data_IF_535457084034
#
_entry.id   IF_535457084034
#
_cell.length_a   1.000
_cell.length_b   1.000
_cell.length_c   1.000
_cell.angle_alpha   90.00
_cell.angle_beta   90.00
_cell.angle_gamma   90.00
#
_symmetry.space_group_name_H-M   'P 1'
#
loop_
_entity.id
_entity.type
_entity.pdbx_description
1 polymer ?
#
# COMPACT_ATOMS: atom_id res chain seq x y z
N UNK A 1 13.44 -9.85 -5.39
CA UNK A 1 13.14 -10.42 -6.40
C UNK A 1 14.27 -9.49 -7.65
N UNK A 2 13.23 -8.41 -7.87
CA UNK A 2 14.29 -7.05 -8.93
C UNK A 2 15.35 -7.41 -8.69
N UNK A 3 16.06 -6.68 -7.59
CA UNK A 3 17.14 -6.17 -7.37
C UNK A 3 18.12 -7.25 -7.85
N UNK A 4 18.31 -8.72 -7.32
CA UNK A 4 18.84 -9.60 -7.83
C UNK A 4 18.71 -9.68 -9.09
N UNK A 5 17.55 -9.74 -9.64
CA UNK A 5 17.25 -9.51 -11.49
C UNK A 5 18.05 -9.04 -12.03
N UNK A 6 18.77 -7.40 -11.70
CA UNK A 6 18.78 -6.20 -11.84
C UNK A 6 20.79 -6.79 -11.98
N UNK A 7 21.18 -7.40 -10.92
CA UNK A 7 22.42 -7.69 -10.41
C UNK A 7 23.20 -9.16 -11.34
N UNK A 8 21.76 -9.89 -11.45
CA UNK A 8 22.18 -10.86 -12.33
C UNK A 8 22.44 -10.36 -14.03
N UNK A 9 21.58 -9.57 -14.13
CA UNK A 9 21.65 -8.86 -15.65
C UNK A 9 23.05 -8.08 -16.03
N UNK A 10 23.58 -7.59 -15.05
CA UNK A 10 24.44 -6.40 -14.94
C UNK A 10 25.85 -7.18 -15.02
N UNK A 11 25.90 -8.45 -14.08
CA UNK A 11 27.15 -9.42 -14.19
C UNK A 11 27.11 -9.95 -15.90
N UNK A 12 25.86 -10.46 -15.98
CA UNK A 12 26.29 -11.01 -17.86
C UNK A 12 26.31 -9.89 -18.66
N UNK A 13 26.00 -8.59 -18.16
CA UNK A 13 26.20 -7.82 -19.61
C UNK A 13 27.94 -6.76 -19.42
N UNK A 14 28.40 -7.25 -18.13
CA UNK A 14 29.73 -7.10 -17.78
C UNK A 14 30.24 -8.13 -18.97
N UNK A 15 30.03 -9.56 -18.27
CA UNK A 15 30.97 -10.54 -18.97
C UNK A 15 30.63 -10.74 -20.47
N UNK A 16 29.98 -10.09 -21.29
CA UNK A 16 29.29 -10.15 -22.73
C UNK A 16 30.29 -9.02 -23.58
N UNK A 17 30.25 -7.95 -22.79
CA UNK A 17 31.58 -7.16 -22.64
C UNK A 17 32.57 -7.03 -23.03
N UNK A 18 33.14 -7.98 -21.69
CA UNK A 18 34.59 -8.12 -21.60
C UNK A 18 34.92 -9.16 -22.89
N UNK A 19 34.25 -10.06 -23.09
CA UNK A 19 33.96 -11.32 -24.26
C UNK A 19 33.87 -10.81 -25.86
N UNK A 20 33.11 -9.61 -25.88
CA UNK A 20 33.01 -8.70 -26.92
C UNK A 20 34.10 -8.04 -26.71
N UNK A 21 35.11 -7.14 -25.95
CA UNK A 21 36.15 -6.48 -26.07
C UNK A 21 37.61 -7.39 -26.55
N UNK A 22 37.57 -8.72 -26.20
CA UNK A 22 38.82 -10.02 -26.32
C UNK A 22 38.41 -10.22 -28.38
N UNK A 23 36.95 -9.91 -28.82
CA UNK A 23 36.47 -10.16 -29.80
C UNK A 23 36.87 -9.17 -31.12
N UNK A 24 36.93 -7.79 -30.29
CA UNK A 24 37.07 -6.70 -30.93
C UNK A 24 38.62 -6.88 -30.97
N UNK A 25 39.46 -7.22 -30.36
CA UNK A 25 40.67 -6.89 -30.03
C UNK A 25 41.54 -7.90 -32.04
N UNK A 26 40.65 -9.59 -31.27
CA UNK A 26 41.02 -10.38 -32.35
C UNK A 26 40.58 -9.69 -33.74
N UNK A 27 39.28 -9.39 -33.79
CA UNK A 27 39.27 -8.80 -35.59
C UNK A 27 40.32 -7.61 -35.54
N UNK A 28 40.46 -7.14 -34.84
CA UNK A 28 41.58 -5.80 -34.95
C UNK A 28 43.22 -6.36 -35.44
N UNK A 29 43.45 -7.57 -34.68
CA UNK A 29 44.89 -7.75 -35.46
C UNK A 29 44.59 -8.74 -36.80
N UNK A 30 43.40 -9.30 -36.95
CA UNK A 30 42.62 -10.24 -38.14
C UNK A 30 43.08 -9.15 -39.30
N UNK A 31 42.60 -7.63 -38.96
CA UNK A 31 42.72 -6.61 -40.10
C UNK A 31 43.83 -6.33 -40.41
N UNK A 32 45.00 -5.97 -39.37
CA UNK A 32 45.79 -5.37 -39.31
C UNK A 32 46.93 -6.79 -40.31
N UNK A 33 46.60 -7.80 -39.88
CA UNK A 33 47.19 -8.85 -41.17
C UNK A 33 46.82 -8.79 -42.39
N UNK A 34 45.46 -7.85 -42.66
CA UNK A 34 45.16 -8.42 -44.25
C UNK A 34 44.04 -9.41 -44.03
N UNK A 35 43.35 -10.33 -42.88
CA UNK A 35 42.81 -11.44 -43.00
C UNK A 35 40.77 -10.94 -42.82
N UNK A 36 41.21 -9.82 -42.48
CA UNK A 36 39.34 -9.14 -42.55
C UNK A 36 39.27 -8.10 -43.02
N UNK A 37 38.09 -7.50 -42.43
CA UNK A 37 37.78 -6.11 -43.62
C UNK A 37 37.51 -5.53 -42.16
N UNK A 38 37.96 -3.86 -42.66
CA UNK A 38 37.50 -2.48 -41.77
C UNK A 38 36.16 -2.89 -41.04
N UNK A 39 35.48 -3.38 -41.96
CA UNK A 39 33.39 -2.81 -41.72
C UNK A 39 33.47 -4.42 -40.72
N UNK A 40 34.21 -5.16 -40.57
CA UNK A 40 33.91 -6.55 -39.37
C UNK A 40 34.76 -5.80 -38.25
N UNK A 41 35.81 -5.07 -38.10
CA UNK A 41 36.14 -4.19 -36.88
C UNK A 41 35.27 -3.61 -36.14
N UNK A 42 34.43 -1.82 -37.02
CA UNK A 42 33.62 -1.24 -36.84
C UNK A 42 32.33 -1.78 -36.11
N UNK A 43 32.03 -3.16 -37.04
CA UNK A 43 31.01 -4.21 -36.46
C UNK A 43 31.14 -4.81 -34.82
N UNK A 44 32.26 -4.80 -34.55
CA UNK A 44 32.76 -5.50 -33.61
C UNK A 44 32.42 -4.65 -32.35
N UNK A 45 32.85 -3.14 -32.62
CA UNK A 45 32.91 -1.96 -31.90
C UNK A 45 31.76 -2.23 -31.85
N UNK A 46 30.61 -1.88 -32.37
CA UNK A 46 29.83 -1.43 -32.63
C UNK A 46 28.71 -2.21 -31.61
N UNK A 47 29.27 -3.49 -31.43
CA UNK A 47 28.47 -4.24 -30.72
C UNK A 47 28.91 -4.43 -29.33
N UNK A 48 30.61 -4.22 -29.02
CA UNK A 48 30.70 -3.72 -27.64
C UNK A 48 29.94 -2.92 -27.19
N UNK A 49 30.46 -1.53 -27.70
CA UNK A 49 29.50 -0.12 -27.49
C UNK A 49 28.46 -0.07 -26.71
N UNK A 50 27.37 -1.03 -27.44
CA UNK A 50 25.41 -1.71 -27.60
C UNK A 50 25.94 -1.96 -26.17
N UNK A 51 26.58 -3.10 -25.67
CA UNK A 51 26.19 -3.66 -24.55
C UNK A 51 26.91 -2.92 -23.45
N UNK A 52 28.12 -1.87 -24.03
CA UNK A 52 27.99 -0.89 -22.67
C UNK A 52 27.38 0.03 -22.30
N UNK A 53 26.55 0.53 -23.39
CA UNK A 53 25.45 1.71 -23.27
C UNK A 53 24.37 0.92 -22.29
N UNK A 54 23.77 -0.48 -22.38
CA UNK A 54 23.23 -1.11 -21.76
C UNK A 54 23.22 -1.66 -19.57
N UNK A 55 24.88 -0.92 -19.25
CA UNK A 55 25.53 -1.22 -18.05
C UNK A 55 25.02 -0.20 -17.32
N UNK A 56 24.93 1.17 -17.73
CA UNK A 56 24.45 1.59 -17.01
C UNK A 56 22.77 1.93 -16.41
N UNK A 57 22.15 1.95 -17.71
CA UNK A 57 21.20 1.41 -17.48
C UNK A 57 20.45 0.49 -16.42
N UNK A 58 21.30 -0.60 -16.16
CA UNK A 58 20.98 -1.42 -15.46
C UNK A 58 21.54 -1.25 -14.03
N UNK A 59 22.75 -0.12 -13.76
CA UNK A 59 23.32 -0.21 -12.52
C UNK A 59 22.36 0.59 -12.18
N UNK A 60 21.54 2.05 -13.08
CA UNK A 60 20.69 2.53 -11.93
C UNK A 60 19.02 1.71 -12.33
N UNK A 61 19.01 1.32 -12.60
CA UNK A 61 17.83 -0.10 -12.06
C UNK A 61 17.92 -1.13 -10.84
N UNK A 62 19.31 -1.17 -10.57
CA UNK A 62 19.96 -1.74 -9.81
C UNK A 62 19.52 -0.95 -8.25
N UNK A 63 20.21 0.17 -8.50
CA UNK A 63 20.34 1.52 -7.50
C UNK A 63 18.88 1.93 -7.07
N UNK A 64 18.19 1.82 -8.05
CA UNK A 64 16.60 2.13 -7.45
C UNK A 64 15.91 0.42 -6.95
N UNK A 65 15.89 -0.17 -7.48
CA UNK A 65 15.62 -1.66 -6.61
C UNK A 65 16.09 -1.58 -5.13
N UNK A 66 17.12 -0.87 -5.01
CA UNK A 66 17.67 -1.16 -3.91
C UNK A 66 17.19 0.07 -2.50
N UNK A 67 17.11 1.28 -3.25
CA UNK A 67 16.26 2.28 -2.55
C UNK A 67 15.02 2.35 -2.06
N UNK A 68 14.50 1.11 -3.14
CA UNK A 68 13.05 0.63 -2.72
C UNK A 68 13.01 -0.15 -1.17
N UNK A 69 13.85 -0.69 -1.09
CA UNK A 69 13.81 -1.85 -0.12
C UNK A 69 14.28 -1.01 0.92
N UNK A 70 15.50 -0.27 0.92
CA UNK A 70 15.52 0.48 2.22
C UNK A 70 14.46 1.33 2.52
N UNK A 71 13.58 2.19 1.29
CA UNK A 71 11.96 2.57 2.07
C UNK A 71 11.22 1.33 2.55
N UNK A 72 11.11 0.31 2.23
CA UNK A 72 10.29 -0.94 2.48
C UNK A 72 10.89 -1.28 4.04
N UNK A 73 12.01 -1.40 4.08
CA UNK A 73 12.40 -1.16 5.85
C UNK A 73 12.74 -0.31 6.31
N UNK A 74 11.73 0.62 5.99
CA UNK A 74 11.63 2.28 6.74
C UNK A 74 12.99 2.89 7.07
N UNK A 75 14.20 2.55 6.24
CA UNK A 75 15.35 3.46 6.24
C UNK A 75 15.57 4.29 5.18
N UNK A 76 16.77 5.07 5.42
CA UNK A 76 16.83 5.75 4.42
C UNK A 76 17.56 5.15 3.21
N UNK A 77 17.45 6.06 1.99
CA UNK A 77 18.23 5.16 0.75
C UNK A 77 20.05 5.81 1.12
N UNK A 78 20.63 4.37 0.86
CA UNK A 78 22.32 4.18 0.76
C UNK A 78 22.33 3.57 2.10
N UNK A 79 21.26 3.33 2.90
CA UNK A 79 21.96 2.44 4.06
C UNK A 79 22.26 0.87 3.94
N UNK A 80 21.35 0.52 3.15
CA UNK A 80 21.79 -0.86 2.36
C UNK A 80 22.97 -1.55 1.60
N UNK A 81 23.88 -0.28 1.12
CA UNK A 81 24.38 -0.69 -0.18
C UNK A 81 25.56 -1.35 0.48
N UNK A 82 26.40 -1.58 1.63
CA UNK A 82 27.35 -1.95 2.17
C UNK A 82 26.55 -4.03 2.05
N UNK A 83 25.37 -3.66 2.36
CA UNK A 83 24.94 -4.98 2.50
C UNK A 83 24.26 -6.16 1.67
N UNK A 84 24.24 -5.59 0.49
CA UNK A 84 23.50 -5.93 -0.72
C UNK A 84 24.48 -5.59 -1.77
N UNK A 85 25.38 -5.30 -1.98
CA UNK A 85 26.49 -4.90 -2.77
C UNK A 85 26.87 -6.28 -3.50
N UNK A 86 26.80 -7.46 -2.74
CA UNK A 86 27.00 -8.63 -3.52
C UNK A 86 25.79 -9.50 -4.27
N UNK A 87 26.39 -9.81 -5.16
CA UNK A 87 25.02 -10.34 -6.01
C UNK A 87 25.00 -11.94 -5.36
N UNK A 88 23.72 -11.89 -5.24
CA UNK A 88 23.09 -13.62 -4.72
C UNK A 88 22.52 -14.03 -5.53
N UNK A 89 22.13 -15.11 -5.07
CA UNK A 89 20.88 -15.95 -5.95
C UNK A 89 19.38 -15.68 -5.98
N UNK A 90 18.83 -15.52 -7.34
CA UNK A 90 17.41 -14.87 -6.67
C UNK A 90 16.63 -16.54 -6.08
N UNK A 91 15.47 -15.94 -4.86
CA UNK A 91 15.23 -16.61 -4.00
C UNK A 91 14.46 -17.64 -5.03
N UNK A 92 14.47 -19.45 -4.81
CA UNK A 92 13.61 -19.94 -4.97
C UNK A 92 12.43 -20.26 -4.29
N UNK A 93 10.84 -20.35 -4.87
CA UNK A 93 10.08 -20.50 -4.05
C UNK A 93 9.17 -21.96 -3.73
N UNK A 94 8.84 -22.02 -2.37
CA UNK A 94 9.17 -23.61 -2.05
C UNK A 94 7.79 -24.08 -3.16
N UNK A 95 7.85 -25.49 -3.11
CA UNK A 95 6.93 -26.22 -3.77
C UNK A 95 5.57 -26.02 -3.60
N UNK A 96 5.53 -26.44 -2.44
CA UNK A 96 4.00 -25.98 -1.43
C UNK A 96 3.60 -24.95 -1.16
N UNK A 97 3.20 -23.91 -2.42
CA UNK A 97 2.06 -22.65 -2.86
C UNK A 97 0.62 -23.77 -1.99
N UNK A 98 0.23 -23.98 -0.63
CA UNK A 98 -0.92 -24.64 -0.59
C UNK A 98 -2.08 -23.38 -0.69
N UNK A 99 -2.97 -23.63 -2.20
CA UNK A 99 -3.78 -22.95 -2.45
C UNK A 99 -4.69 -23.70 -1.94
N UNK A 100 -5.28 -23.15 -0.76
CA UNK A 100 -6.62 -23.54 -0.45
C UNK A 100 -8.19 -22.89 -1.16
N UNK A 101 -8.98 -23.95 -0.88
CA UNK A 101 -9.97 -23.46 -1.42
C UNK A 101 -10.84 -22.29 -1.64
N UNK A 102 -10.91 -21.41 -3.18
CA UNK A 102 -10.72 -20.15 -3.16
C UNK A 102 -11.79 -19.31 -2.01
N UNK A 103 -12.34 -20.09 -2.12
CA UNK A 103 -13.90 -19.27 -1.15
C UNK A 103 -13.35 -18.98 0.23
N UNK A 104 -12.20 -20.13 0.71
CA UNK A 104 -11.83 -19.35 2.28
C UNK A 104 -10.76 -18.68 1.94
N UNK A 105 -10.34 -18.39 1.01
CA UNK A 105 -9.16 -17.41 0.34
C UNK A 105 -9.67 -16.28 0.82
N UNK A 106 -10.72 -15.92 0.16
CA UNK A 106 -11.47 -14.47 -0.02
C UNK A 106 -12.34 -14.01 1.38
N UNK A 107 -12.23 -15.18 2.24
CA UNK A 107 -13.15 -15.23 3.36
C UNK A 107 -11.57 -14.81 4.59
N UNK A 108 -10.38 -14.92 4.05
CA UNK A 108 -8.82 -14.96 4.48
C UNK A 108 -8.93 -13.03 4.42
N UNK A 109 -8.84 -12.87 2.95
CA UNK A 109 -8.28 -11.54 2.87
C UNK A 109 -8.77 -10.25 3.23
N UNK A 110 -8.12 -9.36 4.27
CA UNK A 110 -8.02 -8.69 5.09
C UNK A 110 -9.02 -7.05 4.48
N UNK A 111 -8.51 -6.63 3.05
CA UNK A 111 -9.68 -5.85 2.06
C UNK A 111 -11.04 -6.33 1.80
N UNK A 112 -11.56 -7.40 1.78
CA UNK A 112 -12.87 -7.85 1.35
C UNK A 112 -13.29 -7.43 2.92
N UNK A 113 -13.01 -8.15 4.63
CA UNK A 113 -12.53 -7.82 5.32
C UNK A 113 -13.05 -6.09 6.10
N UNK A 114 -12.06 -5.47 5.44
CA UNK A 114 -12.38 -3.90 5.67
C UNK A 114 -13.78 -3.57 4.82
N UNK A 115 -13.79 -3.89 3.83
CA UNK A 115 -15.09 -3.49 2.84
C UNK A 115 -16.23 -4.06 3.66
N UNK A 116 -16.47 -5.23 3.68
CA UNK A 116 -17.63 -5.82 5.08
C UNK A 116 -17.91 -4.80 6.00
N UNK A 117 -16.74 -4.48 6.72
CA UNK A 117 -17.37 -3.50 8.12
C UNK A 117 -17.30 -2.41 7.89
N UNK A 118 -17.21 -1.66 6.67
CA UNK A 118 -17.46 -0.57 6.28
C UNK A 118 -19.11 -0.60 5.75
N UNK A 119 -19.54 -1.74 4.99
CA UNK A 119 -20.77 -1.39 4.82
C UNK A 119 -21.74 -2.05 6.11
N UNK A 120 -21.12 -2.86 7.24
CA UNK A 120 -22.07 -3.25 8.08
C UNK A 120 -21.87 -1.50 9.23
N UNK A 121 -20.87 -0.64 9.20
CA UNK A 121 -21.07 0.53 10.01
C UNK A 121 -21.76 1.55 9.05
N UNK A 122 -21.79 1.70 7.85
CA UNK A 122 -22.82 2.41 7.12
C UNK A 122 -24.64 1.98 7.23
N UNK A 123 -24.53 0.58 7.00
CA UNK A 123 -25.63 0.25 7.66
C UNK A 123 -26.44 0.49 9.01
N UNK A 124 -25.38 0.63 10.09
CA UNK A 124 -25.75 1.03 11.50
C UNK A 124 -25.69 2.57 11.05
N UNK A 125 -25.47 3.30 10.44
CA UNK A 125 -25.54 4.86 10.35
C UNK A 125 -26.95 4.92 9.98
N UNK A 126 -27.54 4.31 9.43
CA UNK A 126 -28.88 4.40 8.76
C UNK A 126 -30.07 4.53 9.93
N UNK A 127 -29.46 3.70 11.07
CA UNK A 127 -30.35 3.54 12.19
C UNK A 127 -30.03 4.21 13.16
N UNK A 128 -29.10 5.16 12.53
CA UNK A 128 -28.52 6.17 13.62
C UNK A 128 -29.57 7.85 13.37
N UNK A 129 -29.34 7.91 12.29
CA UNK A 129 -30.48 8.69 11.42
C UNK A 129 -31.43 8.47 11.66
N UNK A 130 -32.32 7.42 11.22
CA UNK A 130 -34.24 6.78 11.82
C UNK A 130 -33.88 7.13 13.17
N UNK A 131 -33.36 7.02 13.78
CA UNK A 131 -33.75 7.56 15.52
C UNK A 131 -33.87 8.88 16.15
N UNK A 132 -32.75 9.88 14.94
CA UNK A 132 -33.52 11.44 15.09
C UNK A 132 -34.83 11.47 15.01
N UNK A 133 -35.50 10.31 14.30
CA UNK A 133 -37.10 10.24 14.16
C UNK A 133 -37.96 10.76 15.41
N UNK A 134 -37.10 10.34 16.53
CA UNK A 134 -37.34 9.74 17.74
C UNK A 134 -37.42 10.91 18.70
N UNK A 135 -37.54 10.97 20.08
CA UNK A 135 -37.04 12.16 20.98
C UNK A 135 -35.93 11.99 21.44
N UNK A 136 -35.42 12.77 21.83
CA UNK A 136 -33.66 12.11 22.46
C UNK A 136 -34.31 12.37 24.22
N UNK A 137 -33.71 11.41 24.69
CA UNK A 137 -33.56 11.73 26.12
C UNK A 137 -31.90 12.08 26.65
N UNK A 138 -31.71 12.92 27.19
CA UNK A 138 -30.24 13.58 27.99
C UNK A 138 -30.66 13.89 29.16
N UNK A 139 -29.72 12.98 30.07
CA UNK A 139 -29.38 13.42 31.62
C UNK A 139 -27.84 13.70 31.92
N UNK A 140 -28.01 14.98 32.86
CA UNK A 140 -26.54 15.55 32.68
C UNK A 140 -26.71 15.71 34.17
N UNK A 141 -25.91 15.66 34.66
CA UNK A 141 -25.45 16.28 36.39
C UNK A 141 -23.85 17.04 36.63
N UNK A 142 -23.59 17.92 37.61
CA UNK A 142 -22.45 18.37 37.99
C UNK A 142 -22.69 18.26 39.63
N UNK A 143 -21.23 17.38 39.76
CA UNK A 143 -20.95 17.64 41.60
C UNK A 143 -19.94 18.94 42.05
N UNK A 144 -19.61 19.47 42.16
CA UNK A 144 -18.36 20.85 42.39
C UNK A 144 -18.80 21.15 43.80
N UNK A 145 -17.14 22.23 44.36
CA UNK A 145 -17.95 23.19 45.36
C UNK A 145 -17.88 24.61 44.63
N UNK A 146 -19.03 25.32 45.55
CA UNK A 146 -19.24 26.80 45.07
C UNK A 146 -19.40 27.27 46.68
N UNK A 147 -18.76 27.77 46.95
CA UNK A 147 -18.65 29.29 48.14
C UNK A 147 -17.97 30.18 47.76
N UNK A 148 -19.31 31.34 47.89
CA UNK A 148 -19.09 32.77 48.24
C UNK A 148 -17.79 33.57 48.38
N UNK A 149 -17.06 32.65 49.26
CA UNK A 149 -15.59 33.17 49.32
C UNK A 149 -14.74 31.69 49.68
N UNK A 150 -13.18 32.07 48.97
CA UNK A 150 -12.20 31.02 49.15
C UNK A 150 -11.78 30.31 50.38
N UNK A 151 -12.26 31.38 51.41
CA UNK A 151 -11.96 30.51 52.69
C UNK A 151 -13.23 29.61 53.50
N UNK A 152 -14.27 29.57 52.59
CA UNK A 152 -15.50 28.63 53.14
C UNK A 152 -15.48 27.20 51.70
N UNK A 153 -14.70 27.46 51.06
CA UNK A 153 -14.47 26.25 49.43
C UNK A 153 -13.93 25.18 50.64
N UNK A 154 -13.28 25.29 51.56
CA UNK A 154 -13.14 23.67 52.45
C UNK A 154 -14.17 23.47 53.36
N UNK A 155 -15.39 23.97 53.46
CA UNK A 155 -16.34 23.48 54.15
C UNK A 155 -17.19 22.24 53.43
N UNK A 156 -17.86 21.63 54.84
CA UNK A 156 -19.19 20.88 54.40
C UNK A 156 -20.26 21.19 53.32
N UNK A 157 -20.44 22.68 53.63
CA UNK A 157 -21.56 23.06 53.12
C UNK A 157 -21.19 24.06 51.79
N UNK A 158 -19.89 23.64 51.24
CA UNK A 158 -19.32 24.39 49.67
C UNK A 158 -20.42 23.48 48.73
N UNK A 159 -20.06 21.94 49.35
CA UNK A 159 -20.63 21.12 48.73
C UNK A 159 -22.21 21.12 47.79
N UNK A 160 -22.23 21.17 46.52
CA UNK A 160 -23.10 21.48 45.47
C UNK A 160 -23.27 20.54 44.46
N UNK A 161 -24.55 19.84 43.83
CA UNK A 161 -24.49 19.04 43.32
C UNK A 161 -26.04 19.47 42.18
N UNK A 162 -26.00 19.23 40.81
CA UNK A 162 -27.16 19.28 40.11
C UNK A 162 -27.25 18.16 39.36
N UNK A 163 -28.43 17.53 39.39
CA UNK A 163 -29.23 16.71 37.71
C UNK A 163 -30.51 17.18 37.15
N UNK A 164 -30.28 17.42 35.69
CA UNK A 164 -30.95 17.72 35.01
C UNK A 164 -31.29 17.07 33.82
N UNK A 165 -32.31 16.48 33.56
CA UNK A 165 -32.60 15.37 32.88
C UNK A 165 -33.79 16.17 31.63
N UNK A 166 -33.12 16.41 30.10
CA UNK A 166 -34.49 17.03 29.23
C UNK A 166 -34.83 15.59 27.73
N UNK A 167 -36.07 16.04 27.68
CA UNK A 167 -36.29 15.35 26.31
C UNK A 167 -36.51 16.12 25.56
N UNK A 168 -35.92 15.88 23.90
CA UNK A 168 -36.27 17.31 23.01
C UNK A 168 -37.30 16.43 21.47
N UNK A 169 -37.79 16.52 20.70
CA UNK A 169 -37.79 15.38 19.43
C UNK A 169 -38.27 16.94 18.32
N UNK A 170 -38.15 16.61 17.55
CA UNK A 170 -38.47 17.23 16.35
C UNK A 170 -40.37 17.46 16.33
N UNK A 171 -40.46 18.37 16.13
CA UNK A 171 -42.59 18.67 15.94
C UNK A 171 -42.43 18.89 14.69
N UNK A 172 -41.59 19.86 13.85
CA UNK A 172 -42.03 20.17 12.02
C UNK A 172 -40.86 20.30 11.71
N UNK A 173 -40.39 18.90 10.56
CA UNK A 173 -38.64 18.94 9.91
C UNK A 173 -39.26 19.28 8.87
N UNK A 174 -39.71 19.50 7.80
CA UNK A 174 -40.15 19.56 6.75
C UNK A 174 -39.83 18.41 6.07
N UNK A 175 -39.51 17.39 6.44
CA UNK A 175 -39.14 15.76 5.29
C UNK A 175 -37.49 15.43 5.81
N UNK A 176 -36.97 17.20 6.54
CA UNK A 176 -35.18 16.67 6.81
C UNK A 176 -35.04 15.43 6.88
N UNK A 177 -35.57 15.09 7.92
CA UNK A 177 -34.99 13.66 8.31
C UNK A 177 -35.19 12.42 7.61
N UNK A 178 -36.36 12.52 6.35
CA UNK A 178 -36.30 11.40 6.08
C UNK A 178 -35.29 11.44 4.62
N UNK A 179 -34.77 12.96 4.38
CA UNK A 179 -34.02 12.84 3.12
C UNK A 179 -32.75 12.52 3.77
N UNK A 180 -32.65 12.38 5.54
CA UNK A 180 -31.01 12.45 5.85
C UNK A 180 -31.03 10.57 5.63
N UNK A 181 -32.12 10.52 6.20
CA UNK A 181 -32.38 8.44 6.00
C UNK A 181 -32.17 7.98 4.61
N UNK A 182 -32.91 9.03 2.95
CA UNK A 182 -32.38 8.62 2.07
C UNK A 182 -31.26 8.95 1.61
N UNK A 183 -30.08 10.13 2.07
CA UNK A 183 -29.03 10.03 1.95
C UNK A 183 -28.26 9.03 2.28
N UNK A 184 -28.17 8.86 3.45
CA UNK A 184 -27.84 7.65 4.46
C UNK A 184 -27.53 5.92 3.64
N UNK A 185 -28.98 5.53 3.31
CA UNK A 185 -29.21 4.67 2.23
C UNK A 185 -28.54 4.81 1.35
N UNK A 186 -28.15 5.65 0.63
CA UNK A 186 -27.53 5.84 -1.14
C UNK A 186 -25.81 5.76 -0.64
N UNK A 187 -25.22 5.91 0.64
CA UNK A 187 -23.76 6.29 0.99
C UNK A 187 -24.40 4.41 1.37
N UNK A 188 -24.83 3.59 2.27
CA UNK A 188 -24.94 2.10 2.46
C UNK A 188 -24.54 1.53 1.01
N UNK A 189 -25.81 1.85 0.04
CA UNK A 189 -25.88 1.16 -1.05
C UNK A 189 -24.64 1.62 -1.76
N UNK A 190 -23.53 2.58 -2.14
CA UNK A 190 -22.54 2.78 -2.54
C UNK A 190 -21.44 1.94 -1.30
N UNK A 191 -21.56 1.82 -0.60
CA UNK A 191 -20.69 1.13 0.70
C UNK A 191 -21.05 -0.87 0.34
N UNK A 192 -21.75 -0.99 -0.57
CA UNK A 192 -22.35 -2.44 -0.92
C UNK A 192 -21.91 -2.79 -1.89
N UNK A 193 -21.91 -2.02 -3.06
CA UNK A 193 -21.34 -1.45 -4.42
C UNK A 193 -19.46 -1.86 -4.57
N UNK A 194 -19.03 -0.93 -3.25
CA UNK A 194 -17.67 -1.33 -2.99
C UNK A 194 -17.24 -2.82 -2.72
N UNK A 195 -18.10 -3.32 -1.91
CA UNK A 195 -18.08 -4.63 -1.34
C UNK A 195 -18.21 -5.34 -2.38
N UNK A 196 -19.03 -5.70 -3.24
CA UNK A 196 -18.95 -6.29 -4.40
C UNK A 196 -18.22 -6.10 -5.34
N UNK A 197 -17.20 -5.15 -5.69
CA UNK A 197 -16.18 -5.14 -6.54
C UNK A 197 -15.39 -5.41 -6.11
N UNK A 198 -14.71 -5.40 -4.79
CA UNK A 198 -13.39 -5.83 -3.48
C UNK A 198 -13.92 -7.24 -3.88
N UNK A 199 -14.94 -7.63 -3.58
CA UNK A 199 -15.14 -9.41 -4.20
C UNK A 199 -14.51 -10.03 -5.17
N UNK A 200 -15.49 -9.38 -6.74
CA UNK A 200 -15.05 -9.25 -7.71
C UNK A 200 -13.96 -9.38 -7.95
N UNK A 201 -13.00 -8.29 -7.60
CA UNK A 201 -11.53 -8.04 -7.79
C UNK A 201 -10.49 -9.47 -7.20
N UNK A 202 -10.96 -9.29 -5.91
CA UNK A 202 -10.29 -10.74 -5.23
C UNK A 202 -10.44 -11.77 -5.72
N UNK A 203 -11.69 -12.02 -6.67
CA UNK A 203 -11.87 -13.40 -7.13
C UNK A 203 -10.89 -13.39 -8.66
N UNK A 204 -10.61 -12.26 -9.30
CA UNK A 204 -10.15 -12.20 -10.56
C UNK A 204 -8.58 -12.28 -10.09
N UNK A 205 -8.17 -11.61 -9.00
CA UNK A 205 -6.77 -12.11 -8.55
C UNK A 205 -6.70 -13.52 -8.62
N UNK A 206 -7.55 -14.50 -7.38
CA UNK A 206 -7.13 -15.46 -7.10
C UNK A 206 -7.08 -16.15 -8.70
N UNK A 207 -7.83 -15.85 -9.59
CA UNK A 207 -8.01 -16.89 -10.88
C UNK A 207 -6.78 -16.76 -11.48
N UNK A 208 -6.41 -15.48 -12.13
CA UNK A 208 -5.24 -15.17 -12.58
C UNK A 208 -3.97 -15.29 -11.79
N UNK A 209 -4.06 -15.96 -10.85
CA UNK A 209 -2.57 -16.37 -10.26
C UNK A 209 -2.55 -17.88 -10.20
N UNK A 210 -3.95 -18.61 -10.46
CA UNK A 210 -3.74 -20.08 -10.46
C UNK A 210 -3.05 -20.27 -12.07
#
# INVERSE_FOLDING_TARGET
VELRNYQTRLEIAKANADSQLETLKLTQWRAEAGLTTALDVEQARSNLEQTRAQIPSLDTGRAEAEHRLAILLGQQPGTLHSTLANSAKIPEIPERVIVTIPADTLRQRPDVRAAERTLAAETARIGEVEAKRYPSFNLSGSIGLAALTLGNLNSVDATTGSLLGSIAGPIFDAGRIRQQVAIQTAVQEQALVNYQSTVLSALEEVENAL
#
